data_IF_823368630065
#
_entry.id   IF_823368630065
#
_cell.length_a   1.000
_cell.length_b   1.000
_cell.length_c   1.000
_cell.angle_alpha   90.00
_cell.angle_beta   90.00
_cell.angle_gamma   90.00
#
_symmetry.space_group_name_H-M   'P 1'
#
loop_
_entity.id
_entity.type
_entity.pdbx_description
1 polymer ?
#
# COMPACT_ATOMS: atom_id res chain seq x y z
N UNK A 1 15.75 -39.75 51.98
CA UNK A 1 14.77 -40.04 50.52
C UNK A 1 14.33 -38.46 49.93
N UNK A 2 15.20 -38.25 48.53
CA UNK A 2 15.28 -37.24 48.10
C UNK A 2 14.83 -36.86 47.38
N UNK A 3 14.07 -36.47 47.00
CA UNK A 3 12.59 -35.90 46.01
C UNK A 3 13.26 -34.77 44.84
N UNK A 4 13.96 -35.52 43.86
CA UNK A 4 14.73 -34.51 43.00
C UNK A 4 13.56 -34.09 41.93
N UNK A 5 13.00 -32.91 41.93
CA UNK A 5 12.01 -32.37 41.13
C UNK A 5 12.40 -32.18 39.89
N UNK A 6 11.83 -32.77 39.01
CA UNK A 6 11.93 -32.73 37.61
C UNK A 6 11.21 -31.72 37.12
N UNK A 7 11.41 -30.46 37.21
CA UNK A 7 11.28 -29.45 36.12
C UNK A 7 11.29 -29.50 34.22
N UNK A 8 10.58 -29.71 34.23
CA UNK A 8 10.74 -29.89 32.71
C UNK A 8 10.89 -28.51 32.10
N UNK A 9 12.35 -28.43 31.20
CA UNK A 9 12.35 -27.84 30.43
C UNK A 9 11.81 -27.56 29.09
N UNK A 10 10.25 -27.05 29.30
CA UNK A 10 9.69 -26.44 27.79
C UNK A 10 9.85 -25.26 27.81
N UNK A 11 11.50 -25.05 27.35
CA UNK A 11 11.52 -24.04 26.37
C UNK A 11 11.05 -24.27 25.17
N UNK A 12 9.52 -24.40 24.73
CA UNK A 12 9.18 -24.72 23.46
C UNK A 12 9.57 -23.70 22.22
N UNK A 13 10.76 -24.40 21.60
CA UNK A 13 10.92 -23.81 20.63
C UNK A 13 10.10 -24.27 19.26
N UNK A 14 8.76 -23.05 19.48
CA UNK A 14 7.82 -22.82 19.20
C UNK A 14 8.24 -23.22 17.33
N UNK A 15 8.48 -23.40 16.38
CA UNK A 15 8.60 -23.91 15.17
C UNK A 15 7.35 -24.12 14.28
N UNK A 16 7.05 -22.70 14.30
CA UNK A 16 5.39 -22.40 13.61
C UNK A 16 5.31 -23.45 12.63
N UNK A 17 4.65 -24.70 12.94
CA UNK A 17 4.61 -25.88 11.72
C UNK A 17 3.35 -25.17 10.45
N UNK A 18 3.77 -24.29 9.36
CA UNK A 18 3.23 -23.83 8.43
C UNK A 18 2.64 -24.68 7.30
N UNK A 19 3.11 -26.03 8.24
CA UNK A 19 2.78 -27.40 6.58
C UNK A 19 1.13 -27.43 6.02
N UNK A 20 0.10 -27.52 6.67
CA UNK A 20 -0.98 -27.08 6.05
C UNK A 20 -1.17 -25.75 5.45
N UNK A 21 -1.10 -24.79 5.76
CA UNK A 21 -0.76 -23.38 4.85
C UNK A 21 -0.11 -23.57 3.75
N UNK A 22 1.15 -24.33 3.83
CA UNK A 22 1.80 -24.53 2.49
C UNK A 22 0.91 -25.34 1.29
N UNK A 23 0.47 -26.69 2.07
CA UNK A 23 -0.23 -27.80 1.40
C UNK A 23 -1.31 -26.88 0.89
N UNK A 24 -2.32 -26.25 1.41
CA UNK A 24 -3.15 -25.12 0.85
C UNK A 24 -2.66 -24.15 -0.29
N UNK A 25 -1.64 -23.75 0.26
CA UNK A 25 -1.05 -23.05 -1.37
C UNK A 25 -1.05 -23.33 -2.44
N UNK A 26 0.15 -24.54 -2.09
CA UNK A 26 0.25 -25.51 -3.18
C UNK A 26 -0.54 -26.33 -3.99
N UNK A 27 -2.14 -26.80 -3.61
CA UNK A 27 -3.37 -27.06 -3.93
C UNK A 27 -3.60 -25.83 -5.01
N UNK A 28 -3.70 -24.31 -4.32
CA UNK A 28 -4.21 -23.57 -4.99
C UNK A 28 -2.69 -23.39 -6.71
N UNK A 29 -1.73 -24.30 -6.68
CA UNK A 29 -0.86 -23.86 -7.83
C UNK A 29 -0.13 -22.92 -7.62
N UNK A 30 -0.19 -22.44 -6.34
CA UNK A 30 1.22 -21.32 -6.11
C UNK A 30 2.47 -21.96 -5.65
N UNK A 31 3.85 -21.52 -6.51
CA UNK A 31 4.88 -21.54 -5.44
C UNK A 31 5.14 -21.14 -4.52
N UNK A 32 5.92 -21.82 -3.40
CA UNK A 32 5.78 -21.44 -2.30
C UNK A 32 6.79 -21.90 -1.69
N UNK A 33 7.79 -21.10 -0.93
CA UNK A 33 9.10 -21.10 -0.18
C UNK A 33 8.91 -20.61 1.20
N UNK A 34 9.72 -21.30 2.67
CA UNK A 34 10.07 -20.62 3.40
C UNK A 34 11.16 -19.44 3.80
N UNK A 35 11.56 -18.77 3.35
CA UNK A 35 12.82 -17.83 3.34
C UNK A 35 13.25 -17.85 4.97
N UNK A 36 12.51 -17.26 6.06
CA UNK A 36 12.62 -17.59 7.51
C UNK A 36 11.60 -18.56 8.37
N UNK A 37 12.04 -18.91 9.24
CA UNK A 37 10.92 -20.01 9.87
C UNK A 37 9.82 -18.84 10.31
N UNK A 38 8.86 -19.86 10.04
CA UNK A 38 7.75 -19.20 10.24
C UNK A 38 6.92 -17.83 9.20
N UNK A 39 7.83 -17.41 7.97
CA UNK A 39 7.72 -16.56 6.87
C UNK A 39 7.48 -16.99 5.66
N UNK A 40 6.03 -17.06 4.83
CA UNK A 40 6.32 -17.99 3.91
C UNK A 40 6.40 -16.81 2.67
N UNK A 41 6.92 -16.97 1.61
CA UNK A 41 7.14 -16.48 0.47
C UNK A 41 6.02 -16.93 -0.88
N UNK A 42 4.78 -16.28 -1.21
CA UNK A 42 4.00 -17.20 -2.22
C UNK A 42 4.09 -16.22 -3.70
N UNK A 43 4.35 -17.30 -4.91
CA UNK A 43 4.56 -16.52 -6.15
C UNK A 43 3.76 -16.98 -7.19
N UNK A 44 3.35 -16.33 -8.21
CA UNK A 44 2.37 -17.42 -9.14
C UNK A 44 1.63 -16.12 -10.16
N UNK A 45 0.28 -16.70 -10.51
CA UNK A 45 -0.36 -16.11 -11.63
C UNK A 45 -1.61 -15.59 -10.77
N UNK A 46 -1.20 -14.88 -10.28
CA UNK A 46 -2.32 -13.79 -9.62
C UNK A 46 -2.11 -11.83 -9.63
N UNK A 47 -3.41 -11.40 -9.36
CA UNK A 47 -3.20 -9.42 -10.07
C UNK A 47 -3.44 -9.22 -8.60
N UNK A 48 -3.72 -9.60 -7.45
CA UNK A 48 -3.53 -8.78 -5.98
C UNK A 48 -2.94 -10.56 -5.04
N UNK A 49 -1.96 -9.47 -5.55
CA UNK A 49 -0.95 -10.44 -4.01
C UNK A 49 -1.14 -10.33 -2.31
N UNK A 50 -2.04 -8.46 -2.12
CA UNK A 50 -2.92 -8.70 -0.67
C UNK A 50 -3.66 -9.59 -0.13
N UNK A 51 -4.50 -10.24 -1.83
CA UNK A 51 -5.49 -11.64 -1.27
C UNK A 51 -4.80 -12.54 -1.02
N UNK A 52 -4.17 -12.56 -1.44
CA UNK A 52 -3.45 -13.93 -1.43
C UNK A 52 -2.34 -14.27 -0.25
N UNK A 53 -2.05 -13.56 0.53
CA UNK A 53 -0.95 -13.32 1.54
C UNK A 53 -2.24 -12.82 2.77
N UNK A 54 -3.28 -12.22 2.67
CA UNK A 54 -4.50 -12.16 3.87
C UNK A 54 -4.98 -14.02 3.72
N UNK A 55 -5.44 -14.40 2.89
CA UNK A 55 -5.60 -15.67 2.65
C UNK A 55 -5.13 -17.16 3.44
N UNK A 56 -3.42 -16.62 2.94
CA UNK A 56 -2.60 -17.61 3.71
C UNK A 56 -2.50 -16.89 4.89
N UNK A 57 -2.73 -16.02 5.88
CA UNK A 57 -2.49 -15.54 6.97
C UNK A 57 -4.06 -16.04 8.05
N UNK A 58 -4.88 -16.56 6.93
CA UNK A 58 -6.19 -16.84 7.58
C UNK A 58 -6.31 -18.27 7.55
N UNK A 59 -5.75 -19.29 7.40
CA UNK A 59 -5.64 -20.79 7.14
C UNK A 59 -4.32 -21.05 8.43
N UNK A 60 -3.30 -20.08 8.15
CA UNK A 60 -2.82 -20.34 9.85
C UNK A 60 -3.43 -20.19 11.18
N UNK A 61 -4.80 -19.56 10.87
CA UNK A 61 -5.59 -19.30 12.29
C UNK A 61 -5.78 -18.14 13.14
N UNK A 62 -4.85 -18.94 14.24
CA UNK A 62 -4.42 -18.34 15.26
C UNK A 62 -2.86 -18.25 15.66
N UNK A 63 -2.10 -18.93 15.12
CA UNK A 63 -0.58 -19.27 14.79
C UNK A 63 -0.37 -18.20 14.23
N UNK A 64 1.28 -17.83 14.81
CA UNK A 64 1.55 -16.52 14.00
C UNK A 64 2.46 -16.16 12.87
N UNK A 65 2.39 -15.77 11.71
CA UNK A 65 2.32 -16.21 10.48
C UNK A 65 3.36 -14.68 9.67
N UNK A 66 4.01 -14.32 9.04
CA UNK A 66 3.91 -13.47 7.39
C UNK A 66 4.11 -14.54 6.18
N UNK A 67 3.91 -13.38 5.23
CA UNK A 67 2.92 -14.27 4.25
C UNK A 67 3.29 -13.03 3.14
N UNK A 68 4.61 -12.99 2.40
CA UNK A 68 5.16 -12.23 1.28
C UNK A 68 4.15 -12.95 -0.03
N UNK A 69 3.49 -12.00 -0.77
CA UNK A 69 3.04 -12.64 -1.46
C UNK A 69 3.67 -11.76 -2.99
N UNK A 70 4.35 -11.97 -4.20
CA UNK A 70 4.54 -11.64 -5.08
C UNK A 70 3.68 -11.87 -6.32
N UNK A 71 3.53 -11.06 -6.99
CA UNK A 71 2.47 -11.67 -8.32
C UNK A 71 3.63 -11.40 -9.95
N UNK A 72 2.65 -12.31 -10.75
CA UNK A 72 3.66 -12.14 -12.04
C UNK A 72 3.45 -10.52 -12.58
N UNK A 73 3.25 -9.56 -12.12
CA UNK A 73 3.49 -8.13 -12.62
C UNK A 73 4.69 -7.52 -11.59
N UNK A 74 4.99 -8.13 -10.71
CA UNK A 74 6.05 -7.92 -9.52
C UNK A 74 5.74 -7.15 -8.37
N UNK A 75 4.44 -6.67 -8.90
CA UNK A 75 3.59 -6.24 -7.56
C UNK A 75 3.35 -7.38 -6.91
N UNK A 76 3.63 -6.92 -5.28
CA UNK A 76 4.22 -7.54 -4.17
C UNK A 76 2.94 -7.17 -2.96
N UNK A 77 2.75 -7.75 -1.83
CA UNK A 77 2.19 -7.59 -0.49
C UNK A 77 2.77 -8.07 0.56
N UNK A 78 3.60 -7.56 1.83
CA UNK A 78 3.78 -8.57 2.96
C UNK A 78 2.68 -8.22 3.84
N UNK A 79 1.80 -9.72 4.86
CA UNK A 79 0.99 -9.59 5.62
C UNK A 79 2.21 -10.27 7.21
N UNK A 80 1.66 -9.25 7.48
CA UNK A 80 2.06 -10.22 8.94
C UNK A 80 0.75 -10.21 10.00
N UNK A 81 0.90 -11.16 10.81
CA UNK A 81 -0.25 -11.87 11.22
C UNK A 81 0.09 -12.24 12.65
N UNK A 82 -0.01 -11.79 13.99
CA UNK A 82 0.17 -12.44 15.15
C UNK A 82 -1.04 -11.70 16.22
N UNK A 83 -1.95 -12.21 16.51
CA UNK A 83 -3.09 -12.03 16.91
C UNK A 83 -3.05 -11.20 17.98
N UNK A 84 -3.57 -10.56 18.32
CA UNK A 84 -4.66 -9.60 17.43
C UNK A 84 -4.07 -8.62 16.40
N UNK A 85 -3.02 -8.34 16.33
CA UNK A 85 -2.63 -7.28 15.06
C UNK A 85 -2.13 -7.65 13.78
N UNK A 86 -2.30 -7.13 12.85
CA UNK A 86 -2.19 -7.59 11.27
C UNK A 86 -1.92 -6.32 10.60
N UNK A 87 -0.44 -6.51 10.01
CA UNK A 87 0.64 -5.64 9.52
C UNK A 87 0.10 -6.28 7.89
N UNK A 88 -0.07 -4.92 7.23
CA UNK A 88 -0.40 -4.93 5.59
C UNK A 88 0.43 -4.27 4.96
N UNK A 89 1.49 -4.81 4.19
CA UNK A 89 2.27 -3.47 3.63
C UNK A 89 2.46 -4.25 2.13
N UNK A 90 1.74 -3.18 1.21
CA UNK A 90 1.76 -3.32 -0.37
C UNK A 90 2.10 -2.57 -1.08
N UNK A 91 3.07 -2.93 -2.29
CA UNK A 91 3.79 -2.72 -3.46
C UNK A 91 3.13 -2.26 -4.68
N UNK A 92 3.03 -1.11 -5.75
CA UNK A 92 2.28 -1.38 -6.88
C UNK A 92 3.10 -1.19 -7.60
N UNK A 93 3.98 -1.64 -8.58
CA UNK A 93 5.24 -1.33 -9.96
C UNK A 93 5.72 -0.29 -8.78
N UNK A 94 6.19 0.97 -9.31
CA UNK A 94 7.24 2.25 -8.65
C UNK A 94 5.98 3.02 -7.82
N UNK A 95 4.94 2.66 -7.30
CA UNK A 95 3.75 3.83 -6.44
C UNK A 95 4.79 3.81 -4.84
N UNK A 96 4.59 4.67 -3.86
CA UNK A 96 5.02 4.58 -2.91
C UNK A 96 4.31 3.11 -1.93
N UNK A 97 5.17 2.64 -1.29
CA UNK A 97 4.90 1.56 -0.02
C UNK A 97 3.50 2.05 0.69
N UNK A 98 2.48 1.28 0.80
CA UNK A 98 0.83 1.63 1.58
C UNK A 98 1.29 0.60 2.54
N UNK A 99 1.82 0.93 3.58
CA UNK A 99 1.14 0.42 5.12
C UNK A 99 -0.20 0.67 5.86
N UNK A 100 -0.26 -0.30 6.84
CA UNK A 100 -1.49 -0.50 7.38
C UNK A 100 -1.45 -1.77 8.34
N UNK A 101 -1.74 -0.98 9.44
CA UNK A 101 -1.76 -2.11 10.92
C UNK A 101 -3.38 -1.91 11.31
N UNK A 102 -3.67 -2.96 11.99
CA UNK A 102 -5.10 -3.43 12.70
C UNK A 102 -4.67 -3.97 13.40
N UNK A 103 -5.58 -3.42 14.64
CA UNK A 103 -6.20 -4.71 15.78
C UNK A 103 -7.36 -5.39 15.61
N UNK A 104 -7.21 -6.88 14.85
CA UNK A 104 -8.72 -7.30 14.66
C UNK A 104 -9.20 -7.71 15.51
N UNK A 105 -10.86 -8.16 16.12
CA UNK A 105 -11.16 -8.97 17.36
C UNK A 105 -11.38 -10.36 16.93
N UNK A 106 -11.27 -11.23 17.78
CA UNK A 106 -10.79 -12.28 17.71
C UNK A 106 -12.34 -13.19 16.79
N UNK A 107 -13.13 -12.79 16.69
CA UNK A 107 -14.40 -12.89 15.67
C UNK A 107 -13.78 -12.58 14.40
N UNK A 108 -13.03 -11.95 13.89
CA UNK A 108 -12.73 -11.61 12.33
C UNK A 108 -10.95 -12.39 12.06
N UNK A 109 -11.39 -12.92 10.86
CA UNK A 109 -10.27 -13.73 10.19
C UNK A 109 -9.48 -12.22 9.66
N UNK A 110 -8.12 -12.52 9.44
CA UNK A 110 -7.13 -11.80 8.25
C UNK A 110 -7.97 -11.27 7.16
N UNK A 111 -8.41 -12.55 6.18
CA UNK A 111 -8.75 -12.61 4.75
C UNK A 111 -10.36 -11.88 4.77
N UNK A 112 -11.32 -11.27 5.74
CA UNK A 112 -11.82 -10.30 5.64
C UNK A 112 -11.62 -9.06 5.24
N UNK A 113 -10.54 -8.63 5.53
CA UNK A 113 -10.01 -7.54 4.96
C UNK A 113 -9.95 -7.29 3.55
N UNK A 114 -9.36 -8.13 2.76
CA UNK A 114 -9.60 -8.72 1.30
C UNK A 114 -10.55 -7.21 0.23
N UNK A 115 -12.07 -7.36 1.04
CA UNK A 115 -13.13 -6.95 0.90
C UNK A 115 -13.01 -5.27 0.32
N UNK A 116 -11.98 -4.81 1.57
CA UNK A 116 -11.98 -3.43 1.43
C UNK A 116 -11.00 -2.38 0.10
N UNK A 117 -10.50 -3.31 -0.53
CA UNK A 117 -9.68 -2.81 -1.57
C UNK A 117 -8.91 -1.78 -1.23
N UNK A 118 -8.14 -0.88 -0.35
CA UNK A 118 -7.81 0.07 0.40
C UNK A 118 -8.65 0.94 0.78
N UNK A 119 -10.41 1.29 0.77
CA UNK A 119 -11.02 1.95 2.09
C UNK A 119 -10.69 1.41 3.44
N UNK A 120 -10.90 2.25 4.18
CA UNK A 120 -10.37 2.09 5.53
C UNK A 120 -11.00 1.35 6.37
N UNK A 121 -10.47 0.34 7.48
CA UNK A 121 -10.84 -0.62 8.42
C UNK A 121 -11.24 -0.40 9.40
N UNK A 122 -12.68 -0.17 9.71
CA UNK A 122 -12.97 0.14 11.92
C UNK A 122 -11.90 -0.02 12.47
N UNK A 123 -11.16 -0.84 12.12
CA UNK A 123 -9.87 -1.25 13.03
C UNK A 123 -8.30 -1.09 12.39
N UNK A 124 -8.37 0.07 11.97
CA UNK A 124 -6.97 0.51 11.27
C UNK A 124 -6.68 1.34 12.26
N UNK A 125 -5.41 0.93 13.08
CA UNK A 125 -4.55 2.17 13.63
C UNK A 125 -4.61 3.53 12.84
N UNK A 126 -4.90 4.41 13.66
CA UNK A 126 -4.82 5.93 12.17
C UNK A 126 -3.46 6.36 12.82
N UNK A 127 -2.45 6.04 10.85
CA UNK A 127 -1.21 6.78 11.68
C UNK A 127 -1.21 8.51 10.82
N UNK A 128 -0.33 8.68 11.24
CA UNK A 128 0.34 10.42 11.00
C UNK A 128 1.57 10.58 10.35
N UNK A 129 2.06 10.58 9.71
CA UNK A 129 1.36 10.31 8.21
C UNK A 129 0.50 9.33 7.51
N UNK A 130 -0.09 8.95 7.29
CA UNK A 130 -1.06 8.36 6.64
C UNK A 130 -0.07 6.95 5.68
N UNK A 131 -0.51 6.14 5.76
CA UNK A 131 0.56 5.13 5.08
C UNK A 131 1.99 4.87 5.19
N UNK A 132 1.99 5.03 6.49
CA UNK A 132 3.67 5.18 7.11
C UNK A 132 3.48 3.94 8.21
N UNK A 133 5.14 3.10 8.12
CA UNK A 133 5.08 2.04 9.70
C UNK A 133 4.93 3.31 11.03
N UNK A 134 4.22 2.13 11.71
CA UNK A 134 4.10 2.70 13.37
C UNK A 134 5.45 1.73 14.26
N UNK A 135 5.75 2.23 14.88
CA UNK A 135 6.65 1.26 15.57
C UNK A 135 6.52 0.21 16.14
N UNK A 136 4.97 -0.38 16.46
CA UNK A 136 4.47 -1.44 16.85
C UNK A 136 4.55 -2.49 15.72
N UNK A 137 4.14 -1.40 14.22
CA UNK A 137 4.18 -2.55 13.34
C UNK A 137 5.01 -3.37 12.61
N UNK A 138 6.59 -2.53 13.08
CA UNK A 138 7.97 -2.81 13.24
C UNK A 138 8.54 -4.04 13.49
N UNK A 139 7.68 -3.82 15.62
CA UNK A 139 8.28 -4.69 16.18
C UNK A 139 7.21 -6.29 15.73
N UNK A 140 5.81 -6.12 15.24
CA UNK A 140 5.73 -7.75 14.59
C UNK A 140 6.43 -7.48 13.72
N UNK A 141 6.52 -7.22 12.54
CA UNK A 141 7.75 -7.64 11.37
C UNK A 141 9.01 -8.37 12.03
N UNK A 142 9.97 -7.72 13.21
CA UNK A 142 10.85 -8.17 13.93
C UNK A 142 10.38 -9.72 14.11
N UNK A 143 9.43 -10.19 14.86
CA UNK A 143 9.27 -11.31 15.55
C UNK A 143 9.18 -11.97 14.55
N UNK A 144 9.22 -11.81 13.45
CA UNK A 144 8.86 -12.89 12.22
C UNK A 144 10.91 -12.30 11.23
N UNK A 145 11.96 -11.99 11.95
CA UNK A 145 13.08 -11.67 11.82
C UNK A 145 12.93 -10.77 10.31
N UNK A 146 12.32 -9.56 10.39
CA UNK A 146 11.66 -9.27 8.82
C UNK A 146 11.75 -8.08 9.31
N UNK A 147 13.23 -7.59 8.88
CA UNK A 147 14.19 -5.97 9.01
C UNK A 147 13.79 -4.69 7.98
N UNK A 148 13.25 -5.44 6.78
CA UNK A 148 12.32 -4.65 5.88
C UNK A 148 11.76 -5.07 5.08
N UNK A 149 11.09 -4.84 4.49
CA UNK A 149 9.55 -5.21 4.00
C UNK A 149 9.51 -5.61 2.08
N UNK A 150 10.04 -5.08 1.11
CA UNK A 150 10.67 -5.84 0.43
C UNK A 150 10.52 -7.17 0.52
N UNK A 151 10.04 -8.22 -0.51
CA UNK A 151 10.36 -9.77 -0.33
C UNK A 151 12.05 -9.96 -0.96
N UNK A 152 12.21 -11.42 -0.40
CA UNK A 152 14.13 -11.36 -1.06
C UNK A 152 13.70 -11.08 -1.98
N UNK A 153 15.32 -10.53 -2.61
CA UNK A 153 15.57 -10.35 -4.14
C UNK A 153 15.25 -9.59 -4.62
N UNK A 154 14.04 -8.62 -4.78
CA UNK A 154 12.94 -7.85 -5.21
C UNK A 154 14.06 -6.58 -5.22
N UNK A 155 13.81 -6.02 -6.52
CA UNK A 155 14.89 -4.52 -7.04
C UNK A 155 13.24 -3.92 -7.68
N UNK A 156 13.51 -2.61 -6.70
CA UNK A 156 12.61 -1.50 -7.18
C UNK A 156 12.85 -1.26 -8.37
N UNK A 157 11.41 -1.27 -9.52
CA UNK A 157 11.03 -0.40 -10.80
C UNK A 157 11.90 0.60 -11.04
N UNK A 158 13.16 0.91 -11.56
CA UNK A 158 13.54 1.94 -11.86
C UNK A 158 11.94 2.87 -12.45
N UNK A 159 11.80 3.80 -12.46
CA UNK A 159 11.42 5.29 -12.46
C UNK A 159 12.53 6.30 -13.39
N UNK A 160 12.20 6.45 -14.58
CA UNK A 160 13.11 7.20 -15.81
C UNK A 160 12.54 8.53 -15.10
N UNK A 161 13.48 9.39 -14.62
CA UNK A 161 12.91 10.72 -13.72
C UNK A 161 12.38 11.51 -14.83
N UNK A 162 11.05 12.26 -15.30
CA UNK A 162 10.21 12.93 -15.86
C UNK A 162 11.25 14.20 -16.62
N UNK A 163 11.44 14.02 -17.71
CA UNK A 163 12.80 15.18 -18.10
C UNK A 163 11.27 16.53 -18.36
N UNK A 164 12.00 17.47 -17.45
CA UNK A 164 11.18 18.60 -17.60
C UNK A 164 11.63 19.17 -18.42
N UNK A 165 10.45 19.37 -19.32
CA UNK A 165 10.53 20.21 -20.88
C UNK A 165 10.21 21.49 -20.20
N UNK A 166 11.16 22.46 -19.46
CA UNK A 166 10.44 23.51 -19.53
C UNK A 166 10.39 24.45 -21.00
N UNK A 167 8.80 24.79 -20.61
CA UNK A 167 7.97 25.34 -21.99
C UNK A 167 8.93 27.22 -22.38
N UNK A 168 9.33 27.08 -22.93
CA UNK A 168 9.92 28.95 -23.55
C UNK A 168 8.61 29.64 -23.51
N UNK A 169 8.76 30.62 -22.66
CA UNK A 169 8.07 31.85 -22.28
C UNK A 169 7.73 32.34 -23.83
N UNK A 170 6.79 32.65 -24.56
CA UNK A 170 6.43 33.08 -25.85
C UNK A 170 6.02 35.13 -25.74
N UNK A 171 7.13 35.95 -26.16
CA UNK A 171 7.03 37.66 -26.23
C UNK A 171 6.18 38.11 -26.32
N UNK A 172 5.43 39.53 -25.81
CA UNK A 172 4.64 39.96 -25.61
C UNK A 172 4.52 40.72 -27.63
N UNK A 173 2.61 40.46 -27.98
CA UNK A 173 2.58 40.73 -29.30
C UNK A 173 1.56 42.33 -29.65
N UNK A 174 2.94 43.10 -29.89
CA UNK A 174 2.53 44.73 -30.35
C UNK A 174 1.36 45.11 -30.58
N UNK A 175 0.36 45.98 -29.97
CA UNK A 175 -0.43 46.97 -30.74
C UNK A 175 -0.32 47.40 -32.20
N UNK A 176 -1.60 47.65 -32.58
CA UNK A 176 -1.67 48.27 -34.44
C UNK A 176 -3.07 49.20 -34.72
N UNK A 177 -2.68 50.16 -34.81
CA UNK A 177 -3.56 51.41 -34.98
C UNK A 177 -5.01 51.30 -35.82
N UNK A 178 -5.56 52.03 -35.17
CA UNK A 178 -7.39 51.49 -35.93
C UNK A 178 -7.58 51.93 -37.69
N UNK A 179 -8.37 51.22 -38.03
CA UNK A 179 -8.87 51.68 -39.15
C UNK A 179 -10.25 51.54 -39.85
N UNK A 180 -10.59 52.84 -40.54
CA UNK A 180 -11.82 53.55 -40.39
C UNK A 180 -13.12 52.24 -40.91
N UNK A 181 -14.59 52.68 -40.56
CA UNK A 181 -15.23 51.79 -40.64
C UNK A 181 -16.21 51.53 -41.69
N UNK A 182 -16.28 50.18 -41.86
CA UNK A 182 -18.10 49.87 -43.15
C UNK A 182 -18.42 49.43 -42.59
N UNK A 183 -20.02 50.00 -43.11
CA UNK A 183 -21.09 49.62 -42.89
C UNK A 183 -22.27 48.17 -42.21
N UNK A 184 -22.83 48.44 -41.34
CA UNK A 184 -22.96 47.30 -40.62
C UNK A 184 -23.67 45.77 -41.32
N UNK A 185 -23.06 44.95 -41.12
CA UNK A 185 -23.62 44.07 -41.31
C UNK A 185 -24.30 42.86 -39.71
N UNK A 186 -25.36 42.18 -39.81
CA UNK A 186 -26.19 41.92 -38.60
C UNK A 186 -25.22 40.98 -37.70
N UNK A 187 -25.35 41.23 -36.43
CA UNK A 187 -24.05 40.62 -35.84
C UNK A 187 -24.68 38.76 -35.37
N UNK A 188 -23.65 38.15 -35.97
CA UNK A 188 -23.86 36.59 -35.37
C UNK A 188 -23.46 36.80 -34.22
N UNK A 189 -24.26 35.80 -33.43
CA UNK A 189 -24.15 35.37 -31.72
C UNK A 189 -22.76 35.02 -31.16
N UNK A 190 -21.93 36.00 -30.30
CA UNK A 190 -20.74 35.95 -29.41
C UNK A 190 -20.70 35.13 -29.26
N UNK A 191 -19.54 34.07 -29.32
CA UNK A 191 -18.52 32.74 -28.86
C UNK A 191 -18.94 32.91 -27.23
N UNK A 192 -19.44 31.64 -26.26
CA UNK A 192 -19.42 32.04 -25.75
C UNK A 192 -17.73 32.00 -24.71
N UNK A 193 -17.42 32.68 -23.65
CA UNK A 193 -16.26 32.62 -23.08
C UNK A 193 -15.74 31.63 -22.67
N UNK A 194 -14.56 31.53 -23.09
CA UNK A 194 -14.06 29.92 -22.42
C UNK A 194 -13.10 30.18 -20.72
N UNK A 195 -13.57 29.37 -20.03
CA UNK A 195 -13.43 29.51 -18.60
C UNK A 195 -12.00 29.32 -18.70
N UNK A 196 -11.49 29.86 -17.73
CA UNK A 196 -10.11 29.92 -17.15
C UNK A 196 -10.08 28.98 -16.81
N UNK A 197 -8.53 28.20 -16.58
CA UNK A 197 -8.54 26.78 -16.20
C UNK A 197 -8.67 27.30 -14.81
N UNK A 198 -8.73 26.29 -13.94
CA UNK A 198 -8.59 26.80 -12.14
C UNK A 198 -7.28 26.28 -11.93
N UNK A 199 -6.81 27.05 -10.92
CA UNK A 199 -5.93 27.11 -10.21
C UNK A 199 -5.58 26.75 -9.36
N UNK A 200 -5.41 25.41 -9.48
CA UNK A 200 -5.42 24.03 -8.18
C UNK A 200 -4.69 24.52 -7.38
N UNK A 201 -5.23 25.20 -5.61
CA UNK A 201 -4.16 25.42 -4.90
C UNK A 201 -3.25 24.19 -4.06
N UNK A 202 -2.14 24.28 -4.09
CA UNK A 202 -1.40 23.17 -3.16
C UNK A 202 -1.28 23.01 -2.18
N UNK A 203 -1.12 21.99 -1.03
CA UNK A 203 -0.79 22.02 0.16
C UNK A 203 0.71 22.28 0.25
N UNK A 204 1.38 23.30 1.28
CA UNK A 204 2.11 23.65 1.52
C UNK A 204 3.38 22.23 2.70
N UNK A 205 2.46 21.56 3.13
CA UNK A 205 3.15 20.59 3.69
C UNK A 205 3.30 19.06 2.98
N UNK A 206 2.32 18.89 2.07
CA UNK A 206 2.18 17.61 1.71
C UNK A 206 2.10 17.89 0.17
N UNK A 207 2.32 18.62 -0.58
CA UNK A 207 1.82 18.76 -1.70
C UNK A 207 1.16 18.48 -2.56
N UNK A 208 -0.34 17.93 -2.23
CA UNK A 208 -1.55 17.31 -2.66
C UNK A 208 -2.50 18.55 -3.10
N UNK A 209 -3.13 18.71 -4.07
CA UNK A 209 -3.93 19.32 -4.40
C UNK A 209 -5.35 19.75 -3.18
N UNK A 210 -5.06 21.06 -3.05
CA UNK A 210 -6.56 21.36 -1.86
C UNK A 210 -7.27 21.46 -2.37
N UNK A 211 -8.60 20.83 -1.69
CA UNK A 211 -10.32 21.30 -2.33
C UNK A 211 -10.35 22.41 -2.47
N UNK A 212 -11.45 22.74 -3.11
CA UNK A 212 -12.20 23.93 -2.73
C UNK A 212 -12.55 24.58 -1.75
N UNK A 213 -12.69 23.62 -0.28
CA UNK A 213 -12.83 23.92 1.17
C UNK A 213 -11.73 24.46 1.49
N UNK A 214 -10.35 24.86 0.91
CA UNK A 214 -9.10 25.43 1.90
C UNK A 214 -8.61 24.52 2.98
N UNK A 215 -9.15 23.26 2.87
CA UNK A 215 -8.00 22.93 4.21
C UNK A 215 -7.68 21.05 3.05
N UNK A 216 -6.79 20.80 3.67
CA UNK A 216 -6.22 19.87 2.90
C UNK A 216 -6.71 18.23 3.59
N UNK A 217 -6.68 17.39 2.79
CA UNK A 217 -7.54 16.37 3.02
C UNK A 217 -6.33 15.32 3.96
N UNK A 218 -5.60 15.31 3.99
CA UNK A 218 -4.52 14.73 4.52
C UNK A 218 -3.17 16.03 5.74
N UNK A 219 -3.40 16.13 5.75
CA UNK A 219 -2.96 17.77 6.81
C UNK A 219 -3.98 18.25 7.87
N UNK A 220 -4.84 18.70 7.28
CA UNK A 220 -5.92 19.34 8.60
C UNK A 220 -5.82 20.98 8.35
#
# INVERSE_FOLDING_TARGET
MDETAHTPDDTGDHATDLAEVIDFLQAEQYDVSEPLPGVLHVTGRFSNPERIALHAAAEAGDQAVAVWATSHHDDWALVCWDRPELVTITQKGAAPQRWRHRTLPVTLRPDAQTFLEGASSPFDIVTRPKHQPTDAARAIMARHGIDDAPPPGWVAPVVPEPVVVRETTLPSVKEKAPRAPRAPRAPKAPAKPVKAEPVVAVCPTCFMAIPATGVCDNCG
#
